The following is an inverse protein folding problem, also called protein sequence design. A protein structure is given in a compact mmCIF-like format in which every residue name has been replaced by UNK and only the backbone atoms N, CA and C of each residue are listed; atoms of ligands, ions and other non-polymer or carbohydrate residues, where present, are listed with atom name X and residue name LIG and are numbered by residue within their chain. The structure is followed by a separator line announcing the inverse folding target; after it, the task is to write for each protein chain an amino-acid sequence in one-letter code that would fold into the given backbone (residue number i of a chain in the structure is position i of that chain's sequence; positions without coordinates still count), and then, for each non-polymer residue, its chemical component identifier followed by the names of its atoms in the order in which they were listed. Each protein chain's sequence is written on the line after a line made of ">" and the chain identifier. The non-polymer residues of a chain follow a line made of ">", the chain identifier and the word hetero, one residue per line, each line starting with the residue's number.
data_IF_742568795587
#
_entry.id   IF_742568795587
#
_cell.length_a   1.000
_cell.length_b   1.000
_cell.length_c   1.000
_cell.angle_alpha   90.00
_cell.angle_beta   90.00
_cell.angle_gamma   90.00
#
_symmetry.space_group_name_H-M   'P 1'
#
loop_
_entity.id
_entity.type
_entity.pdbx_description
1 polymer ?
#
# COMPACT_ATOMS: atom_id res chain seq x y z
N UNK A 1 17.49 9.04 -5.51
CA UNK A 1 16.29 8.31 -6.28
C UNK A 1 16.14 7.08 -5.17
N UNK A 2 14.89 6.16 -5.33
CA UNK A 2 14.47 5.75 -4.45
C UNK A 2 14.91 4.17 -4.72
N UNK A 3 15.49 3.01 -4.02
CA UNK A 3 16.31 2.04 -4.01
C UNK A 3 15.81 0.79 -3.49
N UNK A 4 15.42 -0.48 -3.71
CA UNK A 4 14.92 -1.53 -3.06
C UNK A 4 16.35 -1.86 -1.45
N UNK A 5 16.25 -1.83 -0.56
CA UNK A 5 16.65 -1.92 0.36
C UNK A 5 17.13 -3.27 0.94
N UNK A 6 18.53 -3.99 0.29
CA UNK A 6 19.14 -5.27 0.57
C UNK A 6 20.37 -5.12 1.49
N UNK A 7 19.57 -6.56 2.57
CA UNK A 7 20.34 -6.67 4.07
C UNK A 7 21.13 -8.36 4.08
N UNK A 8 22.42 -7.95 4.41
CA UNK A 8 23.43 -8.59 4.58
C UNK A 8 23.51 -8.97 5.99
N UNK A 9 23.45 -9.95 6.95
CA UNK A 9 23.66 -10.26 8.52
C UNK A 9 25.14 -10.04 8.50
N UNK A 10 25.88 -9.60 9.40
CA UNK A 10 27.59 -9.72 9.58
C UNK A 10 27.67 -10.37 10.88
N UNK A 11 26.76 -10.70 11.86
CA UNK A 11 26.65 -11.26 13.24
C UNK A 11 26.01 -12.79 13.18
N UNK A 12 25.35 -12.91 12.19
CA UNK A 12 24.59 -13.94 12.95
C UNK A 12 24.98 -15.49 12.29
N UNK A 13 25.02 -16.46 13.07
CA UNK A 13 25.57 -17.88 13.06
C UNK A 13 24.74 -18.72 12.68
N UNK A 14 23.68 -18.81 12.95
CA UNK A 14 22.69 -19.29 12.53
C UNK A 14 21.86 -19.95 11.62
N UNK A 15 21.31 -18.49 11.48
CA UNK A 15 20.76 -18.55 9.92
C UNK A 15 21.22 -17.01 9.18
N UNK A 16 21.90 -16.98 8.91
CA UNK A 16 22.82 -15.57 8.32
C UNK A 16 21.58 -15.36 6.80
N UNK A 17 21.60 -13.95 6.92
CA UNK A 17 20.81 -13.35 5.39
C UNK A 17 22.19 -12.95 4.42
N UNK A 18 22.18 -13.25 3.32
CA UNK A 18 23.22 -12.84 2.43
C UNK A 18 23.02 -11.75 1.58
N UNK A 19 22.63 -10.89 1.11
CA UNK A 19 22.15 -9.99 -0.55
C UNK A 19 20.18 -10.15 -0.18
N UNK A 20 19.75 -10.10 0.91
CA UNK A 20 18.50 -10.51 1.06
C UNK A 20 18.07 -9.30 1.05
N UNK A 21 16.82 -8.90 -0.19
CA UNK A 21 15.90 -8.43 -0.23
C UNK A 21 14.74 -8.77 0.59
N UNK A 22 14.62 -7.84 1.25
CA UNK A 22 13.11 -7.36 2.16
C UNK A 22 11.82 -6.76 2.01
N UNK A 23 12.04 -6.27 0.54
CA UNK A 23 10.77 -5.63 0.05
C UNK A 23 10.76 -4.66 -0.01
N UNK A 24 11.62 -3.70 0.94
CA UNK A 24 11.61 -1.92 1.35
C UNK A 24 12.24 -1.11 0.18
N UNK A 25 11.67 -0.06 0.15
CA UNK A 25 12.20 0.92 -0.84
C UNK A 25 12.37 2.09 -0.06
N UNK A 26 13.38 2.63 0.01
CA UNK A 26 14.14 3.82 1.01
C UNK A 26 14.74 4.69 -0.14
N UNK A 27 15.29 5.92 0.46
CA UNK A 27 16.12 6.78 -0.42
C UNK A 27 17.48 6.97 0.47
N UNK A 28 18.64 6.93 -0.05
CA UNK A 28 19.78 7.10 0.80
C UNK A 28 20.01 9.14 0.31
N UNK A 29 20.74 9.42 1.99
CA UNK A 29 21.20 10.85 1.54
C UNK A 29 22.51 10.57 1.73
N UNK A 30 23.11 11.80 1.15
CA UNK A 30 24.57 11.89 0.75
C UNK A 30 25.40 12.81 1.79
N UNK A 31 24.45 13.57 2.84
CA UNK A 31 24.94 14.19 3.91
C UNK A 31 25.24 13.22 5.11
N UNK A 32 25.76 13.88 5.87
CA UNK A 32 26.45 13.28 7.31
C UNK A 32 25.52 13.64 8.47
N UNK A 33 25.68 12.62 9.31
CA UNK A 33 25.02 13.04 10.14
C UNK A 33 25.73 14.05 11.31
N UNK A 34 24.93 15.01 12.06
CA UNK A 34 25.56 15.72 12.59
C UNK A 34 25.84 14.93 14.63
N UNK A 35 25.84 13.80 14.39
CA UNK A 35 26.25 13.12 15.75
C UNK A 35 27.35 12.92 15.56
N UNK A 36 28.29 12.79 14.40
CA UNK A 36 29.49 12.38 14.32
C UNK A 36 29.53 11.06 13.85
N UNK A 37 28.50 9.86 13.57
CA UNK A 37 28.42 8.64 12.91
C UNK A 37 28.91 9.26 11.47
N UNK A 38 29.90 8.00 11.03
CA UNK A 38 30.20 7.84 9.39
C UNK A 38 29.15 6.80 8.80
N UNK A 39 27.93 6.20 8.98
CA UNK A 39 26.96 5.21 8.52
C UNK A 39 26.58 6.11 7.52
N UNK A 40 26.08 5.47 6.43
CA UNK A 40 24.97 5.72 5.55
C UNK A 40 23.43 6.21 5.80
N UNK A 41 23.13 7.73 5.88
CA UNK A 41 21.95 7.78 6.14
C UNK A 41 20.67 7.52 5.51
N UNK A 42 19.45 7.17 6.32
CA UNK A 42 18.54 7.12 4.74
C UNK A 42 17.62 8.51 5.16
N UNK A 43 17.24 8.96 3.91
CA UNK A 43 16.30 10.37 4.26
C UNK A 43 14.77 10.18 4.13
N UNK A 44 14.61 8.78 3.64
CA UNK A 44 13.06 8.39 3.42
C UNK A 44 12.94 6.96 3.45
N UNK A 45 12.00 6.36 4.21
CA UNK A 45 11.51 5.17 4.15
C UNK A 45 10.15 4.82 3.09
N UNK A 46 9.98 4.29 2.63
CA UNK A 46 9.03 4.19 1.74
C UNK A 46 7.59 2.66 1.93
N UNK A 47 8.46 2.24 2.75
CA UNK A 47 8.01 0.71 3.53
C UNK A 47 7.95 -0.32 2.00
N UNK A 48 7.09 -1.48 2.01
CA UNK A 48 7.17 -2.42 0.76
C UNK A 48 6.24 -1.69 0.02
N UNK A 49 6.77 -1.96 -1.51
CA UNK A 49 6.51 -1.15 -2.32
C UNK A 49 5.10 -1.60 -2.98
N UNK A 50 4.58 -2.62 -2.03
CA UNK A 50 2.68 -3.46 -2.63
C UNK A 50 1.81 -2.88 -1.37
N UNK A 51 2.19 -2.21 -0.47
CA UNK A 51 1.42 -1.96 0.73
C UNK A 51 1.17 -0.58 0.89
N UNK A 52 1.02 0.61 -1.02
CA UNK A 52 0.27 1.97 -0.44
C UNK A 52 -0.23 2.25 -1.76
N UNK A 53 -1.29 3.06 -1.59
CA UNK A 53 -2.12 3.55 -2.65
C UNK A 53 -1.23 5.12 -2.87
N UNK A 54 -1.89 5.72 -4.02
CA UNK A 54 -1.69 6.90 -4.60
C UNK A 54 -2.87 7.62 -4.30
N UNK A 55 -3.14 8.68 -3.55
CA UNK A 55 -4.53 10.12 -3.67
C UNK A 55 -4.42 10.61 -4.79
N UNK A 56 -5.76 11.36 -5.38
CA UNK A 56 -5.98 11.83 -5.96
C UNK A 56 -5.12 13.59 -6.57
N UNK A 57 -4.76 13.80 -5.06
CA UNK A 57 -3.68 15.09 -5.11
C UNK A 57 -1.70 14.09 -5.42
N UNK A 58 -1.76 13.23 -4.90
CA UNK A 58 -0.18 12.89 -5.42
C UNK A 58 0.32 12.26 -4.08
N UNK A 59 -0.72 12.38 -3.08
CA UNK A 59 0.10 11.59 -1.50
C UNK A 59 0.05 10.36 -1.85
N UNK A 60 1.15 9.70 -1.21
CA UNK A 60 1.25 8.58 -0.59
C UNK A 60 0.20 8.47 0.66
N UNK A 61 -0.47 7.20 0.00
CA UNK A 61 -1.47 6.23 0.97
C UNK A 61 -1.42 5.62 1.36
N UNK A 62 -0.45 4.66 3.13
CA UNK A 62 -0.20 3.61 3.58
C UNK A 62 -1.41 2.83 3.41
N UNK A 63 -1.86 1.68 2.89
CA UNK A 63 -2.76 0.98 2.81
C UNK A 63 -3.61 0.27 3.89
N UNK A 64 -2.56 0.22 4.68
CA UNK A 64 -2.77 0.08 6.15
C UNK A 64 -4.22 0.48 6.97
N UNK A 65 -4.50 1.87 6.26
CA UNK A 65 -5.34 2.73 6.73
C UNK A 65 -6.28 2.53 6.16
N UNK A 66 -6.71 2.03 4.92
CA UNK A 66 -7.90 1.20 4.24
C UNK A 66 -8.00 -0.08 5.02
N UNK A 67 -7.33 -0.86 4.79
CA UNK A 67 -7.37 -2.51 5.30
C UNK A 67 -7.86 -2.71 6.88
N UNK A 68 -7.14 -1.48 7.51
CA UNK A 68 -8.00 -2.11 9.22
C UNK A 68 -9.82 -1.32 8.86
N UNK A 69 -10.05 -0.47 8.05
CA UNK A 69 -11.05 -0.57 8.31
C UNK A 69 -12.07 -1.69 7.74
N UNK A 70 -11.50 -2.11 7.05
CA UNK A 70 -12.02 -3.49 5.82
C UNK A 70 -12.14 -4.57 7.13
N UNK A 71 -10.91 -4.58 7.90
CA UNK A 71 -10.57 -5.72 8.52
C UNK A 71 -11.80 -5.62 9.88
N UNK A 72 -11.96 -4.49 10.42
CA UNK A 72 -12.61 -4.87 11.94
C UNK A 72 -14.18 -4.52 11.22
N UNK A 73 -14.69 -4.77 10.35
CA UNK A 73 -15.87 -4.68 9.84
C UNK A 73 -16.43 -6.03 9.71
N UNK A 74 -17.97 -6.31 10.61
CA UNK A 74 -18.46 -7.11 10.80
C UNK A 74 -18.74 -8.14 9.26
N UNK A 75 -18.54 -9.33 9.12
CA UNK A 75 -18.68 -10.42 8.60
C UNK A 75 -18.04 -10.00 7.04
N UNK A 76 -16.86 -9.27 7.52
CA UNK A 76 -15.92 -9.42 6.34
C UNK A 76 -14.49 -10.57 6.23
N UNK A 77 -14.38 -11.60 5.71
CA UNK A 77 -13.62 -12.49 6.03
C UNK A 77 -12.77 -12.65 5.03
N UNK A 78 -12.43 -11.44 3.76
CA UNK A 78 -11.56 -11.11 3.42
C UNK A 78 -11.30 -10.51 2.20
N UNK A 79 -10.58 -9.61 1.92
CA UNK A 79 -10.23 -8.64 1.05
C UNK A 79 -9.39 -8.32 -0.14
N UNK A 80 -9.13 -7.48 -0.95
CA UNK A 80 -8.37 -7.54 -1.56
C UNK A 80 -8.70 -6.07 -2.94
N UNK A 81 -7.99 -4.81 -2.45
CA UNK A 81 -7.84 -3.52 -2.69
C UNK A 81 -6.77 -3.48 -3.89
N UNK A 82 -7.76 -3.27 -5.17
CA UNK A 82 -6.92 -2.95 -6.48
C UNK A 82 -7.33 -1.62 -7.47
N UNK A 83 -5.88 -0.92 -6.77
CA UNK A 83 -6.11 0.79 -7.33
C UNK A 83 -5.54 0.30 -9.51
N UNK A 84 -6.93 0.56 -9.91
CA UNK A 84 -6.57 0.48 -11.30
C UNK A 84 -5.81 1.77 -12.01
N UNK A 85 -6.23 3.14 -11.41
CA UNK A 85 -6.06 4.06 -11.64
C UNK A 85 -6.25 5.33 -10.95
N UNK A 86 -5.55 7.01 -10.30
CA UNK A 86 -5.70 7.88 -9.74
C UNK A 86 -7.22 7.67 -8.86
N UNK A 87 -7.98 7.51 -9.99
CA UNK A 87 -9.63 7.59 -9.39
C UNK A 87 -9.90 6.72 -9.26
N UNK A 88 -9.88 5.31 -9.76
CA UNK A 88 -10.48 4.00 -9.65
C UNK A 88 -9.80 2.96 -9.02
N UNK A 89 -10.68 2.80 -7.79
CA UNK A 89 -10.40 1.58 -7.50
C UNK A 89 -11.17 0.20 -7.49
N UNK A 90 -10.89 -0.63 -7.20
CA UNK A 90 -12.06 -2.04 -7.57
C UNK A 90 -11.34 -2.79 -5.85
N UNK A 91 -12.69 -3.20 -5.19
CA UNK A 91 -12.14 -3.71 -3.96
C UNK A 91 -12.98 -5.04 -4.34
N UNK A 92 -11.83 -6.50 -3.91
CA UNK A 92 -12.73 -7.75 -4.10
C UNK A 92 -12.82 -7.70 -2.15
N UNK A 93 -14.13 -8.36 -2.18
CA UNK A 93 -14.48 -8.65 -0.64
C UNK A 93 -15.31 -10.03 -0.48
N UNK A 94 -15.09 -10.89 0.52
CA UNK A 94 -15.25 -12.24 0.94
C UNK A 94 -16.09 -12.09 2.32
N UNK A 95 -17.78 -12.25 1.85
CA UNK A 95 -17.82 -11.67 3.44
C UNK A 95 -18.95 -13.17 3.53
N UNK A 96 -19.54 -13.25 4.96
CA UNK A 96 -20.64 -13.85 5.66
C UNK A 96 -21.67 -13.37 5.94
N UNK A 97 -22.63 -14.10 6.34
CA UNK A 97 -24.07 -13.62 6.53
C UNK A 97 -24.49 -12.74 7.83
N UNK A 98 -23.39 -11.67 8.53
CA UNK A 98 -23.15 -11.27 9.28
C UNK A 98 -23.31 -9.81 8.94
N UNK A 99 -22.35 -9.72 7.47
CA UNK A 99 -22.11 -8.92 6.44
C UNK A 99 -23.53 -7.96 6.27
N UNK A 100 -23.11 -6.94 6.23
CA UNK A 100 -24.37 -5.71 6.22
C UNK A 100 -24.35 -4.60 5.33
N UNK A 101 -24.48 -5.30 4.35
CA UNK A 101 -24.29 -4.62 2.91
C UNK A 101 -24.38 -3.25 2.43
N UNK A 102 -25.67 -2.79 2.48
CA UNK A 102 -25.64 -1.30 2.17
C UNK A 102 -25.42 -0.48 3.50
N UNK A 103 -25.19 -0.87 4.84
CA UNK A 103 -24.35 0.03 5.83
C UNK A 103 -22.98 0.38 5.63
N UNK A 104 -22.13 -1.15 5.24
CA UNK A 104 -21.12 -1.14 5.46
C UNK A 104 -20.59 -0.41 4.07
N UNK A 105 -20.72 -0.87 2.73
CA UNK A 105 -20.61 -0.36 1.48
C UNK A 105 -20.67 1.31 1.45
N UNK A 106 -21.46 2.45 2.32
CA UNK A 106 -21.00 2.90 2.47
C UNK A 106 -20.22 3.51 3.47
N UNK A 107 -19.54 2.76 4.57
CA UNK A 107 -18.78 3.35 5.17
C UNK A 107 -17.17 3.14 4.66
N UNK A 108 -17.41 1.98 3.67
CA UNK A 108 -16.07 1.58 2.79
C UNK A 108 -15.87 2.85 1.81
N UNK A 109 -17.03 3.00 1.30
CA UNK A 109 -16.84 4.23 0.28
C UNK A 109 -16.46 5.50 0.39
N UNK A 110 -17.03 6.09 2.12
CA UNK A 110 -16.42 6.85 3.10
C UNK A 110 -15.24 6.96 2.86
N UNK A 111 -14.46 5.59 3.65
CA UNK A 111 -13.32 5.48 4.11
C UNK A 111 -12.44 5.52 2.89
N UNK A 112 -12.59 5.23 1.73
CA UNK A 112 -11.79 5.28 0.32
C UNK A 112 -12.03 7.08 -0.22
N UNK A 113 -12.95 7.74 -0.12
CA UNK A 113 -12.84 9.09 -0.59
C UNK A 113 -12.21 9.50 0.48
N UNK A 114 -12.45 9.59 1.82
CA UNK A 114 -11.50 10.34 2.87
C UNK A 114 -9.81 10.32 2.67
N UNK A 115 -9.72 9.12 1.91
CA UNK A 115 -8.28 8.26 2.06
C UNK A 115 -7.22 8.97 0.62
N UNK A 116 -8.23 9.20 -0.73
CA UNK A 116 -7.60 9.01 -2.28
C UNK A 116 -8.33 9.71 -2.89
N UNK A 117 -9.39 11.13 -2.01
CA UNK A 117 -10.04 11.89 -2.56
C UNK A 117 -11.18 11.96 -3.12
N UNK A 118 -12.17 13.14 -2.94
CA UNK A 118 -13.40 12.32 -2.96
C UNK A 118 -14.12 12.07 -4.57
N UNK A 119 -13.21 12.21 -5.59
CA UNK A 119 -13.43 11.71 -6.61
C UNK A 119 -13.59 10.15 -7.28
N UNK A 120 -12.82 9.60 -5.83
CA UNK A 120 -12.56 8.10 -6.62
C UNK A 120 -13.70 7.40 -6.27
N UNK A 121 -13.76 6.48 -7.48
CA UNK A 121 -14.88 5.33 -8.12
C UNK A 121 -14.28 4.33 -7.47
N UNK A 122 -15.42 3.28 -6.57
CA UNK A 122 -14.87 2.17 -6.26
C UNK A 122 -15.90 1.43 -6.28
N UNK A 123 -15.23 0.20 -7.64
CA UNK A 123 -16.43 -1.20 -7.64
C UNK A 123 -16.01 -2.00 -6.36
N UNK A 124 -17.15 -2.68 -5.90
CA UNK A 124 -17.22 -3.72 -4.34
C UNK A 124 -17.83 -5.17 -5.78
N UNK A 125 -16.26 -6.18 -5.84
CA UNK A 125 -17.14 -7.12 -6.38
C UNK A 125 -17.00 -8.22 -5.23
N UNK A 126 -17.89 -9.37 -5.03
CA UNK A 126 -18.16 -10.07 -3.72
C UNK A 126 -17.55 -11.30 -4.20
N UNK A 127 -17.16 -11.38 -3.50
CA UNK A 127 -16.40 -13.56 -4.21
C UNK A 127 -16.55 -14.85 -3.10
N UNK A 128 -16.29 -15.38 -3.25
CA UNK A 128 -16.73 -16.90 -2.49
C UNK A 128 -15.30 -17.05 -1.83
N UNK A 129 -14.24 -16.58 -2.77
CA UNK A 129 -12.50 -16.82 -1.95
C UNK A 129 -12.06 -16.07 -3.44
N UNK A 130 -10.96 -15.30 -2.24
CA UNK A 130 -9.86 -14.76 -3.33
C UNK A 130 -8.35 -15.65 -3.21
N UNK A 131 -8.47 -15.91 -4.71
CA UNK A 131 -6.87 -16.54 -4.38
C UNK A 131 -5.45 -15.73 -4.25
N UNK A 132 -4.69 -16.74 -3.34
CA UNK A 132 -3.55 -16.77 -2.92
C UNK A 132 -2.53 -16.55 -4.68
N UNK A 133 -1.92 -15.79 -4.01
CA UNK A 133 -0.74 -15.50 -5.52
C UNK A 133 0.43 -16.93 -5.94
N UNK A 134 1.10 -16.95 -6.74
CA UNK A 134 1.54 -18.30 -6.70
C UNK A 134 2.86 -18.85 -6.00
N UNK A 135 2.99 -17.61 -5.49
CA UNK A 135 4.26 -17.65 -4.32
C UNK A 135 3.42 -18.21 -3.13
N UNK A 136 2.06 -17.82 -2.57
CA UNK A 136 1.84 -18.61 -1.86
C UNK A 136 1.36 -17.59 -0.67
N UNK A 137 1.17 -16.00 -1.44
CA UNK A 137 1.50 -15.06 -0.54
C UNK A 137 0.10 -14.37 -1.11
N UNK A 138 -0.70 -14.01 0.29
CA UNK A 138 -1.59 -13.67 -0.01
C UNK A 138 -1.49 -11.82 0.03
N UNK A 139 -1.68 -10.91 -1.08
CA UNK A 139 -1.50 -9.74 -1.07
C UNK A 139 -3.16 -8.39 -0.84
N UNK A 140 -2.82 -7.90 0.10
CA UNK A 140 -4.43 -7.05 0.48
C UNK A 140 -4.43 -6.18 -0.53
N UNK A 141 -3.15 -5.72 -1.00
CA UNK A 141 -3.39 -4.52 -1.95
C UNK A 141 -2.73 -4.14 -2.99
N UNK A 142 -2.80 -3.98 -3.97
CA UNK A 142 -2.15 -4.07 -5.33
C UNK A 142 -2.29 -2.37 -6.12
N UNK A 143 -1.41 -1.49 -6.49
CA UNK A 143 -1.43 -0.29 -7.37
C UNK A 143 -1.14 -0.51 -8.63
N UNK A 144 -1.73 -0.87 -9.54
CA UNK A 144 -1.02 -0.37 -10.96
C UNK A 144 -0.55 1.10 -11.37
N UNK A 145 -0.68 2.35 -10.72
CA UNK A 145 -0.27 3.44 -10.67
C UNK A 145 0.84 3.65 -10.25
N UNK A 146 1.61 4.25 -11.23
CA UNK A 146 2.81 4.49 -11.09
C UNK A 146 3.28 6.26 -10.41
N UNK A 147 4.26 5.69 -9.37
CA UNK A 147 4.93 6.53 -8.75
C UNK A 147 5.00 8.17 -9.58
N UNK A 148 5.64 7.84 -10.90
CA UNK A 148 5.78 9.07 -11.61
C UNK A 148 4.82 9.40 -12.28
N UNK A 149 2.86 9.00 -12.02
CA UNK A 149 2.19 10.07 -12.67
C UNK A 149 1.36 10.88 -11.73
N UNK A 150 2.03 10.85 -10.74
CA UNK A 150 1.17 11.91 -9.29
C UNK A 150 1.79 13.27 -10.16
N UNK A 151 2.66 13.38 -10.40
CA UNK A 151 3.45 14.78 -10.56
C UNK A 151 2.77 15.50 -11.76
N UNK A 152 1.78 15.14 -12.33
CA UNK A 152 0.99 15.73 -14.14
C UNK A 152 -0.07 16.49 -14.11
N UNK A 153 -0.84 15.86 -12.61
CA UNK A 153 -2.28 16.72 -12.42
C UNK A 153 -1.94 18.04 -11.64
N UNK A 154 -1.41 18.66 -11.58
CA UNK A 154 -0.69 19.83 -10.96
C UNK A 154 0.14 20.66 -11.55
N UNK A 155 -0.45 20.47 -13.10
CA UNK A 155 0.32 21.70 -14.00
C UNK A 155 -0.51 22.51 -15.25
N UNK A 156 -1.74 22.47 -14.59
CA UNK A 156 -2.68 23.05 -15.41
C UNK A 156 -3.55 24.01 -14.40
N UNK A 157 -3.22 25.31 -14.29
CA UNK A 157 -3.82 26.22 -13.42
C UNK A 157 -2.92 27.62 -14.69
N UNK A 158 -3.26 27.87 -15.10
CA UNK A 158 -2.34 29.45 -15.65
C UNK A 158 -3.71 30.80 -15.76
#
# INVERSE_FOLDING_TARGET
>A
MPGEVVVTHLYSTGFPFVRYRNGDVAVLEREQCGCGRGLPLLKEVHGRTNDVLLAADGSIVLAIAIAMVLRDMPGVNGFKVIQETLLHCRLQLVTDTSFRQQASESTIRAAFRARLGEGVQLDIEYLDAIAAEPSGKYRYVVSKVSQHQAGRVGATSN
#
